data_IF_040552719977
#
_entry.id   IF_040552719977
#
_cell.length_a   1.000
_cell.length_b   1.000
_cell.length_c   1.000
_cell.angle_alpha   90.00
_cell.angle_beta   90.00
_cell.angle_gamma   90.00
#
_symmetry.space_group_name_H-M   'P 1'
#
loop_
_entity.id
_entity.type
_entity.pdbx_description
1 polymer ?
#
# COMPACT_ATOMS: atom_id res chain seq x y z
N UNK A 1 -31.37 4.62 13.89
CA UNK A 1 -31.19 5.19 12.62
C UNK A 1 -29.41 4.73 12.60
N UNK A 2 -28.85 3.96 11.98
CA UNK A 2 -27.38 3.58 11.88
C UNK A 2 -26.41 4.86 11.32
N UNK A 3 -25.61 5.37 12.18
CA UNK A 3 -24.97 6.44 11.54
C UNK A 3 -23.77 5.91 10.47
N UNK A 4 -24.03 5.77 8.98
CA UNK A 4 -23.10 5.29 8.02
C UNK A 4 -21.73 6.32 8.10
N UNK A 5 -20.84 6.02 8.80
CA UNK A 5 -19.61 6.33 9.19
C UNK A 5 -18.68 7.06 8.03
N UNK A 6 -18.41 8.36 8.02
CA UNK A 6 -17.86 8.65 6.21
C UNK A 6 -16.16 8.05 6.18
N UNK A 7 -15.87 7.50 4.84
CA UNK A 7 -14.65 6.76 4.44
C UNK A 7 -13.81 7.30 4.69
N UNK A 8 -13.60 8.68 4.81
CA UNK A 8 -12.21 9.78 5.89
C UNK A 8 -12.41 8.91 7.16
N UNK A 9 -13.33 8.92 7.86
CA UNK A 9 -13.35 9.05 9.43
C UNK A 9 -13.14 7.62 9.79
N UNK A 10 -13.63 6.32 8.21
CA UNK A 10 -12.73 5.24 8.60
C UNK A 10 -11.53 5.13 8.41
N UNK A 11 -10.95 5.70 7.56
CA UNK A 11 -9.35 5.80 6.85
C UNK A 11 -8.72 6.02 7.70
N UNK A 12 -9.05 7.23 9.11
CA UNK A 12 -8.57 7.55 10.13
C UNK A 12 -8.55 6.83 11.13
N UNK A 13 -9.72 6.22 11.59
CA UNK A 13 -9.61 5.17 12.60
C UNK A 13 -9.02 3.91 12.69
N UNK A 14 -8.54 3.33 11.33
CA UNK A 14 -7.79 2.38 11.14
C UNK A 14 -6.60 2.79 10.97
N UNK A 15 -5.95 4.26 10.88
CA UNK A 15 -4.68 4.37 10.46
C UNK A 15 -4.08 4.66 11.90
N UNK A 16 -4.87 5.09 13.08
CA UNK A 16 -5.00 5.55 14.03
C UNK A 16 -4.69 3.76 15.10
N UNK A 17 -5.64 3.29 14.60
CA UNK A 17 -5.42 1.36 15.26
C UNK A 17 -3.92 1.00 15.61
N UNK A 18 -3.47 0.89 16.24
CA UNK A 18 -2.26 -0.26 16.85
C UNK A 18 -2.25 -1.54 16.00
N UNK A 19 -3.34 -2.19 16.07
CA UNK A 19 -3.43 -3.52 15.76
C UNK A 19 -3.36 -3.28 14.39
N UNK A 20 -3.47 -2.85 13.59
CA UNK A 20 -3.52 -2.45 12.02
C UNK A 20 -1.96 -2.68 11.59
N UNK A 21 -0.94 -1.93 12.60
CA UNK A 21 0.23 -1.94 12.66
C UNK A 21 1.96 -2.96 13.13
N UNK A 22 2.63 -3.69 12.04
CA UNK A 22 3.11 -4.45 12.58
C UNK A 22 4.70 -4.28 11.95
N UNK A 23 5.32 -3.72 13.21
CA UNK A 23 6.92 -3.80 12.66
C UNK A 23 7.31 -2.74 11.49
N UNK A 24 6.20 -1.82 11.90
CA UNK A 24 6.25 -0.16 10.30
C UNK A 24 5.65 -0.75 8.94
N UNK A 25 4.77 -1.92 8.99
CA UNK A 25 4.07 -1.94 7.78
C UNK A 25 2.84 -2.00 8.47
N UNK A 26 1.91 -1.82 7.76
CA UNK A 26 0.58 -1.27 7.88
C UNK A 26 -0.57 -2.56 7.11
N UNK A 27 -1.41 -2.74 7.96
CA UNK A 27 -2.66 -3.49 6.74
C UNK A 27 -3.93 -3.25 7.15
N UNK A 28 -4.79 -2.65 6.61
CA UNK A 28 -6.08 -2.78 6.80
C UNK A 28 -7.00 -2.62 5.60
N UNK A 29 -7.71 -3.65 5.87
CA UNK A 29 -9.14 -3.74 4.41
C UNK A 29 -9.96 -2.67 5.04
N UNK A 30 -10.36 -1.94 5.68
CA UNK A 30 -11.36 -0.78 5.86
C UNK A 30 -10.58 0.43 5.26
N UNK A 31 -9.74 0.75 5.20
CA UNK A 31 -9.11 1.98 5.12
C UNK A 31 -8.72 1.94 3.46
N UNK A 32 -9.72 2.28 2.59
CA UNK A 32 -9.43 2.45 1.20
C UNK A 32 -8.33 2.93 0.42
N UNK A 33 -7.47 3.62 1.18
CA UNK A 33 -5.84 4.09 0.43
C UNK A 33 -5.39 3.10 0.38
N UNK A 34 -4.30 3.17 -0.99
CA UNK A 34 -3.39 2.15 -1.23
C UNK A 34 -1.87 2.88 -0.75
N UNK A 35 -1.54 3.96 -0.70
CA UNK A 35 -0.40 4.85 0.51
C UNK A 35 -1.28 5.55 1.98
N UNK A 36 -0.55 5.14 2.65
CA UNK A 36 -0.72 6.30 3.94
C UNK A 36 1.06 6.80 4.56
N UNK A 37 0.68 7.97 5.27
CA UNK A 37 1.37 7.90 5.91
C UNK A 37 2.17 7.12 7.07
N UNK A 38 3.58 6.83 7.37
CA UNK A 38 3.84 5.98 8.36
C UNK A 38 3.33 6.37 10.03
N UNK A 39 3.14 5.32 10.83
CA UNK A 39 2.84 5.90 12.18
C UNK A 39 3.61 6.96 12.71
N UNK A 40 4.37 7.20 12.44
CA UNK A 40 5.34 8.23 12.86
C UNK A 40 5.77 8.72 11.33
N UNK A 41 4.59 10.12 11.17
CA UNK A 41 4.60 10.85 9.81
C UNK A 41 5.79 11.20 9.12
N UNK A 42 7.16 11.37 9.84
CA UNK A 42 8.47 12.09 9.40
C UNK A 42 9.38 11.04 8.95
N UNK A 43 8.67 9.56 8.81
CA UNK A 43 9.56 8.38 8.43
C UNK A 43 8.89 8.28 7.02
N UNK A 44 8.25 9.25 6.32
CA UNK A 44 7.27 8.91 5.26
C UNK A 44 6.51 8.17 4.87
N UNK A 45 5.95 7.55 3.52
CA UNK A 45 5.02 6.91 3.47
C UNK A 45 5.20 5.64 3.33
N UNK A 46 4.19 4.84 3.51
CA UNK A 46 3.75 3.28 3.10
C UNK A 46 2.53 2.57 2.85
N UNK A 47 2.86 1.31 2.03
CA UNK A 47 1.82 0.86 1.27
C UNK A 47 0.53 0.21 2.24
N UNK A 48 -0.88 0.17 2.25
CA UNK A 48 -1.31 -0.38 2.81
C UNK A 48 -2.06 -1.76 1.97
N UNK A 49 -0.89 -2.75 2.71
CA UNK A 49 -0.77 -4.00 2.51
C UNK A 49 -2.64 -4.91 2.62
N UNK A 50 -3.07 -3.90 3.16
CA UNK A 50 -5.02 -4.80 3.35
C UNK A 50 -5.66 -4.48 1.89
N UNK A 51 -5.05 -2.90 1.58
CA UNK A 51 -6.01 -2.80 0.44
C UNK A 51 -5.59 -3.24 -0.96
N UNK A 52 -6.79 -3.09 -1.87
CA UNK A 52 -6.72 -3.94 -3.18
C UNK A 52 -5.71 -3.35 -4.18
N UNK A 53 -6.00 -1.63 -3.83
CA UNK A 53 -4.60 -1.08 -4.45
C UNK A 53 -2.90 -0.97 -4.04
N UNK A 54 -3.27 -1.00 -2.62
CA UNK A 54 -1.92 -1.52 -2.15
C UNK A 54 -1.64 -2.67 -2.71
N UNK A 55 -2.00 -3.68 -2.66
CA UNK A 55 -1.44 -4.91 -3.14
C UNK A 55 -1.30 -5.15 -4.56
N UNK A 56 -1.97 -4.44 -5.40
CA UNK A 56 -1.42 -4.23 -6.60
C UNK A 56 -0.06 -3.26 -6.67
N UNK A 57 0.06 -2.39 -6.12
CA UNK A 57 0.88 -1.59 -5.80
C UNK A 57 2.21 -2.23 -5.48
N UNK A 58 2.16 -3.34 -4.50
CA UNK A 58 3.34 -4.70 -4.11
C UNK A 58 3.85 -5.42 -5.41
N UNK A 59 2.92 -5.87 -5.62
CA UNK A 59 2.56 -6.86 -7.17
C UNK A 59 3.56 -6.02 -8.20
N UNK A 60 3.41 -5.26 -8.69
CA UNK A 60 3.87 -4.19 -9.36
C UNK A 60 5.17 -4.01 -9.15
N UNK A 61 5.59 -3.91 -8.10
CA UNK A 61 7.18 -3.63 -7.96
C UNK A 61 7.96 -4.68 -7.56
N UNK A 62 7.11 -5.92 -6.79
CA UNK A 62 7.97 -6.74 -7.20
C UNK A 62 8.25 -7.75 -7.81
N UNK A 63 6.73 -8.02 -9.18
CA UNK A 63 7.02 -8.69 -10.53
C UNK A 63 7.21 -7.91 -11.59
N UNK A 64 6.37 -6.87 -11.59
CA UNK A 64 6.28 -5.89 -12.70
C UNK A 64 7.54 -5.20 -12.87
N UNK A 65 8.31 -4.57 -12.15
CA UNK A 65 9.67 -3.90 -12.57
C UNK A 65 10.87 -4.79 -12.76
N UNK A 66 10.89 -6.23 -12.07
CA UNK A 66 12.27 -7.00 -12.37
C UNK A 66 11.63 -7.48 -13.64
N UNK A 67 10.62 -8.15 -14.25
CA UNK A 67 10.11 -8.13 -15.53
C UNK A 67 10.56 -7.51 -16.72
N UNK A 68 9.95 -6.43 -16.39
CA UNK A 68 10.23 -5.20 -17.27
C UNK A 68 12.03 -5.10 -17.33
N UNK A 69 12.64 -5.22 -16.78
CA UNK A 69 14.30 -4.96 -16.43
C UNK A 69 14.55 -6.25 -17.40
N UNK A 70 14.19 -7.36 -17.17
CA UNK A 70 14.58 -8.15 -17.67
C UNK A 70 14.24 -8.37 -19.48
N UNK A 71 13.40 -7.86 -19.81
CA UNK A 71 12.93 -7.75 -20.56
C UNK A 71 13.04 -6.60 -21.42
N UNK A 72 13.53 -5.44 -21.11
CA UNK A 72 14.56 -4.52 -21.57
C UNK A 72 16.25 -4.89 -21.77
N UNK A 73 16.59 -5.82 -20.91
CA UNK A 73 17.84 -6.60 -20.98
C UNK A 73 17.57 -7.46 -22.29
N UNK A 74 16.50 -8.05 -22.53
CA UNK A 74 16.92 -8.81 -23.66
C UNK A 74 16.59 -8.33 -24.83
N UNK A 75 15.79 -7.56 -24.95
CA UNK A 75 15.94 -6.59 -26.13
C UNK A 75 17.35 -5.18 -26.38
N UNK A 76 17.78 -5.37 -25.09
CA UNK A 76 19.17 -4.32 -25.52
C UNK A 76 20.57 -5.48 -25.82
N UNK A 77 20.58 -6.19 -25.31
CA UNK A 77 21.25 -7.68 -25.63
C UNK A 77 21.12 -8.34 -27.21
N UNK A 78 19.66 -8.34 -27.32
CA UNK A 78 19.38 -9.22 -28.72
C UNK A 78 19.94 -8.63 -29.94
N UNK A 79 19.98 -7.46 -29.60
CA UNK A 79 20.74 -6.43 -30.94
C UNK A 79 22.00 -6.40 -30.87
#
# INVERSE_FOLDING_TARGET
MEQKQSQKEINQAEWSNPDNWSVGFYFSKKDSRAWVPKSIPWMGWTVNLGSRGGACWMIGFLVGLPLLIVLLMSFACGQ
#
